data_IF_924158481542
#
_entry.id   IF_924158481542
#
_cell.length_a   1.000
_cell.length_b   1.000
_cell.length_c   1.000
_cell.angle_alpha   90.00
_cell.angle_beta   90.00
_cell.angle_gamma   90.00
#
_symmetry.space_group_name_H-M   'P 1'
#
loop_
_entity.id
_entity.type
_entity.pdbx_description
1 polymer ?
#
# COMPACT_ATOMS: atom_id res chain seq x y z
N UNK A 1 2.99 12.46 -12.59
CA UNK A 1 3.72 12.57 -11.49
C UNK A 1 2.38 12.62 -10.22
N UNK A 2 1.60 13.39 -10.13
CA UNK A 2 -0.07 13.66 -8.91
C UNK A 2 -0.09 11.87 -8.69
N UNK A 3 -0.31 11.44 -9.74
CA UNK A 3 -1.44 9.67 -9.33
C UNK A 3 -0.02 8.84 -9.36
N UNK A 4 1.63 9.38 -9.20
CA UNK A 4 2.41 8.37 -8.38
C UNK A 4 2.70 8.56 -7.07
N UNK A 5 2.13 9.87 -6.54
CA UNK A 5 2.67 10.41 -5.15
C UNK A 5 1.39 9.97 -4.69
N UNK A 6 0.03 9.98 -5.28
CA UNK A 6 -1.22 9.45 -4.77
C UNK A 6 -0.91 8.09 -4.26
N UNK A 7 -0.36 6.92 -5.46
CA UNK A 7 -0.29 5.54 -4.89
C UNK A 7 0.96 5.53 -4.12
N UNK A 8 1.87 6.02 -3.48
CA UNK A 8 2.60 6.39 -2.82
C UNK A 8 2.20 6.21 -1.51
N UNK A 9 1.53 7.55 -1.54
CA UNK A 9 0.43 7.70 0.03
C UNK A 9 -0.03 6.62 0.38
N UNK A 10 -1.02 6.16 -0.44
CA UNK A 10 -2.36 4.94 -0.50
C UNK A 10 -1.36 3.44 -0.22
N UNK A 11 -0.07 3.52 -0.87
CA UNK A 11 0.65 2.19 -0.44
C UNK A 11 1.10 2.33 1.00
N UNK A 12 1.78 3.25 1.95
CA UNK A 12 2.03 3.76 2.48
C UNK A 12 0.95 3.49 3.71
N UNK A 13 -0.61 4.08 3.38
CA UNK A 13 -1.12 4.19 4.62
C UNK A 13 -1.99 2.43 4.25
N UNK A 14 -1.79 1.50 3.28
CA UNK A 14 -2.45 0.42 3.55
C UNK A 14 -2.74 -0.69 5.22
N UNK A 15 -1.41 -0.30 5.66
CA UNK A 15 -1.25 -1.26 7.08
C UNK A 15 -1.79 -0.36 8.16
N UNK A 16 -2.38 0.81 7.85
CA UNK A 16 -2.90 1.82 8.92
C UNK A 16 -4.44 1.25 8.85
N UNK A 17 -4.76 0.68 7.25
CA UNK A 17 -6.19 0.38 6.96
C UNK A 17 -7.21 -0.97 7.60
N UNK A 18 -6.32 -1.65 7.87
CA UNK A 18 -6.40 -2.69 8.29
C UNK A 18 -7.55 -3.33 9.28
N UNK A 19 -7.18 -1.96 10.44
CA UNK A 19 -8.68 -2.62 11.28
C UNK A 19 -10.12 -1.27 11.25
N UNK A 20 -9.86 -0.14 10.54
CA UNK A 20 -10.90 0.63 10.36
C UNK A 20 -11.59 0.48 8.85
N UNK A 21 -10.76 -0.46 8.19
CA UNK A 21 -11.51 -0.91 6.49
C UNK A 21 -11.81 -2.16 6.35
N UNK A 22 -10.53 -2.84 6.30
CA UNK A 22 -10.32 -4.11 5.70
C UNK A 22 -11.19 -5.33 6.75
N UNK A 23 -10.93 -4.86 8.09
CA UNK A 23 -11.93 -5.68 9.23
C UNK A 23 -13.45 -5.81 8.83
N UNK A 24 -14.08 -4.73 9.26
CA UNK A 24 -15.19 -4.88 8.80
C UNK A 24 -16.09 -4.78 7.76
N UNK A 25 -14.59 -4.78 6.22
CA UNK A 25 -15.40 -4.71 4.82
C UNK A 25 -15.21 -6.89 5.12
N UNK A 26 -14.46 -8.05 5.83
CA UNK A 26 -13.90 -8.91 5.76
C UNK A 26 -14.81 -9.68 6.59
N UNK A 27 -15.51 -9.01 7.41
CA UNK A 27 -16.64 -9.56 8.40
C UNK A 27 -18.25 -9.46 7.51
N UNK A 28 -17.83 -8.41 6.62
CA UNK A 28 -19.45 -8.32 5.87
C UNK A 28 -19.44 -9.38 4.67
N UNK A 29 -18.48 -10.03 4.34
CA UNK A 29 -18.15 -10.78 3.25
C UNK A 29 -17.89 -12.20 3.74
N UNK A 30 -17.64 -12.10 5.00
CA UNK A 30 -17.14 -13.36 5.56
C UNK A 30 -18.47 -14.50 5.50
N UNK A 31 -19.41 -14.39 5.10
CA UNK A 31 -20.88 -15.11 5.06
C UNK A 31 -20.16 -15.55 3.64
N UNK A 32 -19.85 -14.70 2.79
CA UNK A 32 -20.05 -15.50 1.23
C UNK A 32 -18.77 -16.06 0.70
N UNK A 33 -17.43 -15.17 1.59
CA UNK A 33 -16.09 -15.45 0.98
C UNK A 33 -15.53 -15.69 2.13
N UNK A 34 -15.01 -16.77 2.50
CA UNK A 34 -14.01 -16.59 3.97
C UNK A 34 -13.13 -15.99 3.74
N UNK A 35 -12.23 -15.11 4.45
CA UNK A 35 -11.35 -14.52 4.47
C UNK A 35 -10.61 -14.48 5.57
N UNK A 36 -9.31 -14.83 5.15
CA UNK A 36 -7.87 -15.31 6.19
C UNK A 36 -7.33 -14.45 6.46
N UNK A 37 -6.61 -14.08 7.68
CA UNK A 37 -5.84 -13.20 8.46
C UNK A 37 -4.83 -12.68 7.29
N UNK A 38 -4.20 -13.44 6.91
CA UNK A 38 -3.41 -12.81 5.51
C UNK A 38 -3.65 -12.12 4.64
N UNK A 39 -5.02 -11.68 3.94
CA UNK A 39 -5.62 -11.77 3.16
C UNK A 39 -6.29 -10.13 3.49
N UNK A 40 -6.78 -10.34 4.82
CA UNK A 40 -7.11 -8.87 5.15
C UNK A 40 -6.02 -7.56 5.27
N UNK A 41 -5.06 -7.53 5.06
CA UNK A 41 -3.75 -6.85 4.42
C UNK A 41 -4.07 -6.31 2.95
N UNK A 42 -4.25 -7.84 2.38
CA UNK A 42 -4.65 -7.69 0.44
C UNK A 42 -5.74 -6.64 0.79
N UNK A 43 -7.10 -6.99 1.12
CA UNK A 43 -8.45 -5.70 1.40
C UNK A 43 -7.43 -4.29 1.35
N UNK A 44 -6.96 -3.79 2.85
CA UNK A 44 -6.24 -2.96 2.75
C UNK A 44 -5.78 -2.72 2.05
N UNK A 45 -4.76 -3.16 0.83
CA UNK A 45 -4.47 -2.51 -0.20
C UNK A 45 -5.25 -1.97 -1.54
N UNK A 46 -6.41 -3.03 -1.67
CA UNK A 46 -6.98 -2.76 -2.60
C UNK A 46 -7.96 -1.83 -2.62
N UNK A 47 -8.27 -1.32 -1.05
CA UNK A 47 -8.83 -0.42 -0.64
C UNK A 47 -8.32 1.19 -0.47
N UNK A 48 -7.01 1.16 -0.37
CA UNK A 48 -6.17 1.89 -0.62
C UNK A 48 -5.66 2.59 -1.91
N UNK A 49 -5.75 1.74 -2.89
CA UNK A 49 -5.45 1.52 -4.19
C UNK A 49 -6.72 2.15 -5.03
N UNK A 50 -7.85 1.85 -4.44
CA UNK A 50 -9.31 2.44 -5.38
C UNK A 50 -9.61 3.44 -4.82
N UNK A 51 -9.52 4.10 -3.45
CA UNK A 51 -9.28 5.85 -3.08
C UNK A 51 -8.53 6.10 -3.38
N UNK A 52 -6.99 5.71 -3.90
CA UNK A 52 -6.08 6.37 -4.85
C UNK A 52 -6.34 6.78 -6.03
N UNK A 53 -6.97 5.62 -6.89
CA UNK A 53 -7.46 5.86 -8.12
C UNK A 53 -8.95 6.61 -8.53
N UNK A 54 -9.31 6.86 -7.47
CA UNK A 54 -10.91 7.36 -7.46
C UNK A 54 -10.46 8.88 -7.57
N UNK A 55 -9.16 9.18 -6.69
CA UNK A 55 -8.65 10.82 -6.99
C UNK A 55 -7.98 10.90 -8.05
N UNK A 56 -6.93 9.69 -8.21
CA UNK A 56 -6.23 10.47 -9.62
C UNK A 56 -7.54 10.81 -10.67
N UNK A 57 -8.56 9.97 -10.52
CA UNK A 57 -9.34 10.53 -11.72
C UNK A 57 -10.16 11.95 -11.91
N UNK A 58 -10.71 12.08 -10.53
CA UNK A 58 -11.15 13.29 -10.26
C UNK A 58 -9.96 14.57 -10.68
N UNK A 59 -8.68 14.72 -10.53
CA UNK A 59 -7.81 15.30 -10.65
C UNK A 59 -7.01 15.27 -12.30
N UNK A 60 -7.75 14.44 -13.03
CA UNK A 60 -7.38 13.95 -14.56
C UNK A 60 -6.13 13.57 -14.74
N UNK A 61 -5.81 12.54 -13.76
CA UNK A 61 -4.32 11.80 -13.77
C UNK A 61 -4.16 10.70 -14.36
N UNK A 62 -4.23 10.60 -15.53
CA UNK A 62 -4.49 8.85 -16.59
C UNK A 62 -2.59 8.47 -16.49
N UNK A 63 -2.30 8.62 -15.11
CA UNK A 63 -0.07 7.78 -15.32
C UNK A 63 -0.90 6.49 -14.34
N UNK A 64 -1.38 5.85 -14.41
CA UNK A 64 -1.83 4.54 -14.11
C UNK A 64 -0.60 3.54 -13.62
N UNK A 65 0.55 3.90 -15.00
CA UNK A 65 2.31 2.92 -14.19
C UNK A 65 2.53 3.89 -13.13
N UNK A 66 1.87 4.78 -13.24
CA UNK A 66 2.86 5.92 -12.09
C UNK A 66 2.13 5.60 -10.95
N UNK A 67 0.85 5.46 -10.53
CA UNK A 67 -0.25 5.41 -9.47
C UNK A 67 0.62 3.95 -9.20
N UNK A 68 0.75 2.74 -10.06
CA UNK A 68 0.31 1.55 -9.74
C UNK A 68 1.74 1.63 -9.02
N UNK A 69 3.04 2.06 -9.45
CA UNK A 69 4.49 2.06 -9.08
C UNK A 69 4.31 2.91 -7.59
N UNK A 70 4.14 3.86 -7.58
CA UNK A 70 3.55 4.49 -6.22
C UNK A 70 3.05 3.59 -4.77
N UNK A 71 2.05 3.16 -5.22
CA UNK A 71 1.07 1.85 -4.66
C UNK A 71 2.30 0.88 -4.00
N UNK A 72 2.82 -0.14 -5.23
CA UNK A 72 4.23 -0.79 -4.26
C UNK A 72 4.91 -0.11 -3.62
N UNK A 73 5.79 0.73 -4.30
CA UNK A 73 6.90 1.37 -3.45
C UNK A 73 6.58 2.02 -1.77
N UNK A 74 5.11 2.47 -2.26
CA UNK A 74 4.83 3.09 -0.56
C UNK A 74 4.27 2.00 0.08
N UNK A 75 3.66 0.98 -0.14
CA UNK A 75 3.41 -0.55 0.69
C UNK A 75 4.72 -0.99 1.14
N UNK A 76 5.79 -0.73 0.60
CA UNK A 76 7.15 -1.61 1.20
C UNK A 76 8.00 -0.77 1.73
N UNK A 77 7.59 0.70 1.69
CA UNK A 77 8.12 1.84 1.77
C UNK A 77 9.46 1.59 3.02
N UNK A 78 8.94 1.39 4.46
CA UNK A 78 9.79 0.87 5.93
C UNK A 78 10.04 -0.38 5.73
N UNK A 79 10.01 -0.95 5.02
CA UNK A 79 10.73 -2.51 4.70
C UNK A 79 11.92 -2.29 3.66
N UNK A 80 11.84 -1.11 2.97
CA UNK A 80 12.74 -0.87 1.80
C UNK A 80 14.30 -0.16 2.51
N UNK A 81 13.26 1.02 3.31
CA UNK A 81 14.22 1.87 4.34
C UNK A 81 15.35 0.98 5.25
N UNK A 82 14.37 -0.16 6.05
CA UNK A 82 14.75 -1.15 6.86
C UNK A 82 16.14 -2.07 5.94
N UNK A 83 15.86 -2.50 4.72
CA UNK A 83 16.98 -3.25 3.90
C UNK A 83 18.13 -2.46 3.50
N UNK A 84 18.20 -1.20 3.40
CA UNK A 84 18.70 -0.25 2.80
C UNK A 84 19.69 0.08 4.33
N UNK A 85 19.12 0.10 5.38
CA UNK A 85 20.06 0.39 6.32
C UNK A 85 20.70 -0.18 7.06
N UNK A 86 20.54 -1.77 6.73
CA UNK A 86 20.95 -2.85 6.98
C UNK A 86 22.35 -3.66 5.94
N UNK A 87 22.08 -2.99 4.95
CA UNK A 87 23.40 -2.88 4.09
C UNK A 87 24.30 -1.97 3.95
N UNK A 88 23.84 -0.38 4.38
CA UNK A 88 24.69 0.43 5.13
C UNK A 88 25.76 0.15 6.04
N UNK A 89 24.97 -0.54 7.05
CA UNK A 89 26.04 -0.70 8.35
C UNK A 89 26.43 -2.31 8.07
N UNK A 90 25.80 -3.53 7.26
CA UNK A 90 26.78 -4.47 6.89
C UNK A 90 28.75 -3.52 6.25
N UNK A 91 28.10 -2.55 5.47
CA UNK A 91 29.66 -1.98 4.74
C UNK A 91 30.18 -1.41 6.17
N UNK A 92 29.98 -0.71 6.59
CA UNK A 92 30.46 0.43 7.70
C UNK A 92 31.04 -0.88 9.01
N UNK A 93 30.56 -2.03 9.26
CA UNK A 93 31.72 -2.52 9.77
C UNK A 93 33.14 -3.47 9.53
N UNK A 94 32.91 -3.57 7.81
CA UNK A 94 34.37 -4.21 7.12
C UNK A 94 35.22 -2.86 7.31
N UNK A 95 35.26 -1.83 7.31
CA UNK A 95 36.84 -1.21 7.86
C UNK A 95 36.73 -0.51 9.28
#
# INVERSE_FOLDING_TARGET
>A
MFAFILGLIAGFVTPHLDEPVARPLARGVAKEIPVEPNEVRLVSFMAALLAAALIAEIFDSEALVGLTFGAVLGYFATRLVAAVRRAMDTRGSID
#
